data_IF_037663119601
#
_entry.id   IF_037663119601
#
_cell.length_a   1.000
_cell.length_b   1.000
_cell.length_c   1.000
_cell.angle_alpha   90.00
_cell.angle_beta   90.00
_cell.angle_gamma   90.00
#
_symmetry.space_group_name_H-M   'P 1'
#
loop_
_entity.id
_entity.type
_entity.pdbx_description
1 polymer ?
#
# COMPACT_ATOMS: atom_id res chain seq x y z
N UNK A 1 -4.28 8.22 32.01
CA UNK A 1 -2.91 7.33 31.86
C UNK A 1 -2.88 7.68 30.28
N UNK A 2 -1.91 8.14 29.93
CA UNK A 2 -2.04 8.16 28.20
C UNK A 2 -1.58 6.82 27.56
N UNK A 3 -2.22 6.76 26.20
CA UNK A 3 -2.10 5.29 25.79
C UNK A 3 -0.69 4.51 25.93
N UNK A 4 0.42 5.19 26.47
CA UNK A 4 1.46 4.34 26.45
C UNK A 4 1.63 2.98 26.57
N UNK A 5 0.54 2.49 27.34
CA UNK A 5 0.27 1.04 28.06
C UNK A 5 0.24 0.42 26.61
N UNK A 6 0.04 0.63 25.15
CA UNK A 6 -0.09 0.06 24.14
C UNK A 6 1.18 -0.34 23.81
N UNK A 7 2.66 0.09 24.25
CA UNK A 7 4.07 0.12 23.67
C UNK A 7 4.02 -1.27 24.46
N UNK A 8 3.45 -1.68 25.61
CA UNK A 8 4.01 -3.36 25.74
C UNK A 8 3.68 -3.99 24.90
N UNK A 9 2.91 -3.80 23.81
CA UNK A 9 2.34 -5.16 23.07
C UNK A 9 3.38 -5.57 22.32
N UNK A 10 4.52 -4.61 22.42
CA UNK A 10 5.87 -4.58 21.19
C UNK A 10 6.66 -5.92 21.81
N UNK A 11 6.33 -6.53 23.54
CA UNK A 11 6.98 -7.49 23.60
C UNK A 11 6.60 -8.94 23.62
N UNK A 12 5.21 -8.99 23.31
CA UNK A 12 4.88 -9.82 22.48
C UNK A 12 4.95 -10.07 21.15
N UNK A 13 5.88 -10.84 20.63
CA UNK A 13 6.50 -11.65 19.32
C UNK A 13 5.67 -11.39 18.00
N UNK A 14 4.61 -12.02 17.72
CA UNK A 14 3.52 -11.82 16.97
C UNK A 14 2.84 -10.55 16.80
N UNK A 15 3.05 -8.92 17.59
CA UNK A 15 2.22 -7.94 17.99
C UNK A 15 3.40 -6.95 17.54
N UNK A 16 4.63 -7.55 17.87
CA UNK A 16 6.20 -6.38 17.61
C UNK A 16 5.89 -7.06 15.56
N UNK A 17 5.68 -8.18 15.11
CA UNK A 17 6.01 -8.30 14.22
C UNK A 17 5.04 -7.44 13.20
N UNK A 18 3.25 -7.95 13.38
CA UNK A 18 2.35 -6.92 13.32
C UNK A 18 2.38 -5.07 13.21
N UNK A 19 2.83 -4.84 13.78
CA UNK A 19 3.15 -3.56 13.82
C UNK A 19 4.51 -2.85 12.86
N UNK A 20 5.36 -3.64 13.02
CA UNK A 20 6.77 -3.56 11.87
C UNK A 20 6.12 -4.16 10.40
N UNK A 21 5.26 -5.08 10.09
CA UNK A 21 4.76 -5.01 9.03
C UNK A 21 3.78 -4.01 8.56
N UNK A 22 3.03 -3.55 9.46
CA UNK A 22 2.11 -2.00 9.85
C UNK A 22 2.60 -1.40 8.46
N UNK A 23 3.83 -0.62 9.65
CA UNK A 23 4.89 0.08 9.13
C UNK A 23 5.16 0.25 7.87
N UNK A 24 5.82 -1.25 7.54
CA UNK A 24 6.31 -1.44 6.06
C UNK A 24 4.83 -1.23 4.92
N UNK A 25 3.73 -1.54 4.70
CA UNK A 25 2.29 -0.71 4.33
C UNK A 25 2.08 0.42 4.52
N UNK A 26 2.47 1.08 5.33
CA UNK A 26 2.21 2.35 6.05
C UNK A 26 3.54 3.58 4.39
N UNK A 27 4.58 2.41 4.58
CA UNK A 27 5.49 2.70 3.61
C UNK A 27 4.83 3.02 1.70
N UNK A 28 4.40 1.84 1.60
CA UNK A 28 3.83 1.63 0.19
C UNK A 28 2.87 2.37 0.12
N UNK A 29 1.79 2.21 0.95
CA UNK A 29 1.05 3.57 0.97
C UNK A 29 1.08 4.96 0.47
N UNK A 30 2.39 5.43 1.41
CA UNK A 30 2.88 6.66 1.11
C UNK A 30 3.50 7.21 -0.31
N UNK A 31 4.45 6.18 -0.37
CA UNK A 31 4.33 5.93 -1.89
C UNK A 31 3.91 6.47 -2.91
N UNK A 32 2.56 5.62 -2.96
CA UNK A 32 1.55 5.91 -3.98
C UNK A 32 0.88 6.97 -3.90
N UNK A 33 0.87 7.50 -2.73
CA UNK A 33 -0.45 8.74 -2.25
C UNK A 33 0.70 9.91 -2.95
N UNK A 34 1.91 9.67 -2.41
CA UNK A 34 2.95 11.20 -2.87
C UNK A 34 2.83 11.33 -4.13
N UNK A 35 3.59 10.63 -5.02
CA UNK A 35 4.06 10.20 -6.02
C UNK A 35 3.29 9.56 -7.47
N UNK A 36 2.22 9.08 -7.38
CA UNK A 36 1.35 8.48 -8.48
C UNK A 36 0.72 9.85 -9.35
N UNK A 37 1.12 10.67 -8.87
CA UNK A 37 0.06 12.05 -9.50
C UNK A 37 1.17 12.68 -10.77
N UNK A 38 2.48 12.77 -10.02
CA UNK A 38 3.68 13.46 -10.31
C UNK A 38 3.95 12.56 -11.26
N UNK A 39 4.13 10.77 -11.48
CA UNK A 39 4.64 10.47 -12.54
C UNK A 39 3.87 10.77 -13.67
N UNK A 40 2.27 10.58 -13.37
CA UNK A 40 1.35 10.60 -14.62
C UNK A 40 1.50 11.70 -15.24
N UNK A 41 1.88 13.07 -14.59
CA UNK A 41 1.74 14.09 -14.92
C UNK A 41 3.50 14.52 -15.87
N UNK A 42 4.40 13.45 -15.63
CA UNK A 42 5.21 13.19 -15.94
C UNK A 42 5.06 13.09 -17.59
N UNK A 43 4.73 12.28 -17.95
CA UNK A 43 4.47 12.05 -19.50
C UNK A 43 3.79 12.62 -20.33
N UNK A 44 3.67 14.40 -19.50
CA UNK A 44 3.23 15.73 -20.45
C UNK A 44 4.61 16.00 -21.18
N UNK A 45 5.87 15.63 -20.44
CA UNK A 45 6.93 15.81 -21.49
C UNK A 45 7.31 14.64 -22.67
N UNK A 46 6.45 14.06 -22.76
CA UNK A 46 6.06 13.47 -24.36
C UNK A 46 5.43 13.50 -25.26
N UNK A 47 5.53 14.16 -26.28
CA UNK A 47 4.60 15.10 -27.01
C UNK A 47 3.24 14.01 -27.09
N UNK A 48 3.88 12.59 -27.82
CA UNK A 48 2.44 11.46 -28.38
C UNK A 48 1.67 11.14 -26.91
N UNK A 49 2.05 11.88 -25.80
CA UNK A 49 0.98 11.53 -24.69
C UNK A 49 0.54 12.93 -23.72
N UNK A 50 0.78 14.26 -24.48
CA UNK A 50 0.64 15.04 -23.37
C UNK A 50 -0.80 15.60 -23.32
N UNK A 51 -1.50 15.06 -24.87
CA UNK A 51 -2.78 15.82 -25.03
C UNK A 51 -3.76 14.37 -24.36
N UNK A 52 -3.17 13.09 -23.91
CA UNK A 52 -3.92 12.04 -23.77
C UNK A 52 -5.02 12.44 -22.34
N UNK A 53 -6.11 11.87 -22.26
CA UNK A 53 -6.74 12.07 -20.80
C UNK A 53 -6.41 11.66 -19.64
N UNK A 54 -5.58 10.44 -19.56
CA UNK A 54 -4.27 10.45 -18.50
C UNK A 54 -3.63 11.22 -18.24
N UNK A 55 -2.94 12.25 -19.08
CA UNK A 55 -2.07 13.46 -18.19
C UNK A 55 -2.98 14.74 -18.27
N UNK A 56 -4.16 14.30 -19.18
CA UNK A 56 -4.78 15.79 -18.56
C UNK A 56 -5.48 16.03 -17.57
N UNK A 57 -6.22 14.92 -16.93
CA UNK A 57 -7.06 14.34 -16.05
C UNK A 57 -6.73 13.50 -15.42
N UNK A 58 -4.98 13.21 -14.71
CA UNK A 58 -4.28 12.37 -14.09
C UNK A 58 -5.51 12.06 -12.34
N UNK A 59 -5.80 13.43 -11.81
CA UNK A 59 -6.47 13.12 -10.75
C UNK A 59 -8.17 12.40 -11.09
N UNK A 60 -8.73 12.64 -12.33
CA UNK A 60 -10.04 11.75 -12.54
C UNK A 60 -9.41 9.92 -12.17
N UNK A 61 -8.01 9.65 -13.34
CA UNK A 61 -7.60 8.84 -13.40
C UNK A 61 -7.03 8.11 -11.72
N UNK A 62 -6.37 8.81 -11.04
CA UNK A 62 -6.27 8.24 -9.62
C UNK A 62 -7.64 8.40 -8.75
N UNK A 63 -8.96 8.92 -9.03
CA UNK A 63 -10.28 9.01 -8.11
C UNK A 63 -10.72 7.07 -8.53
N UNK A 64 -10.56 7.04 -9.62
CA UNK A 64 -10.78 5.39 -9.84
C UNK A 64 -10.55 4.56 -8.69
N UNK A 65 -9.20 4.87 -7.65
CA UNK A 65 -8.92 3.92 -6.35
C UNK A 65 -9.71 4.51 -5.17
N UNK A 66 -10.31 5.33 -5.41
CA UNK A 66 -11.24 5.73 -4.29
C UNK A 66 -12.78 4.73 -4.57
N UNK A 67 -12.96 4.73 -5.66
CA UNK A 67 -14.44 3.70 -5.79
C UNK A 67 -13.64 2.89 -6.17
N UNK A 68 -12.73 2.11 -6.44
CA UNK A 68 -12.08 0.36 -5.83
C UNK A 68 -12.27 0.30 -4.28
N UNK A 69 -12.15 1.62 -3.82
CA UNK A 69 -11.76 1.48 -2.08
C UNK A 69 -13.12 0.99 -1.41
N UNK A 70 -14.24 1.81 -1.81
CA UNK A 70 -15.91 1.72 -1.82
C UNK A 70 -16.37 0.39 -1.76
N UNK A 71 -15.94 -0.29 -3.27
CA UNK A 71 -16.17 -1.52 -3.31
C UNK A 71 -15.52 -2.85 -2.94
N UNK A 72 -14.03 -2.38 -2.42
CA UNK A 72 -13.35 -3.41 -1.92
C UNK A 72 -13.70 -3.62 -0.35
N UNK A 73 -14.13 -2.78 0.16
CA UNK A 73 -14.80 -2.56 1.51
C UNK A 73 -15.77 -3.39 2.17
N UNK A 74 -16.74 -3.86 0.66
CA UNK A 74 -17.80 -4.64 1.10
C UNK A 74 -17.77 -5.89 0.53
N UNK A 75 -16.51 -6.22 0.22
CA UNK A 75 -16.02 -7.57 -0.73
C UNK A 75 -15.26 -8.38 1.12
N UNK A 76 -14.38 -7.43 2.13
CA UNK A 76 -13.75 -7.79 2.79
C UNK A 76 -14.00 -8.98 3.21
N UNK A 77 -15.99 -8.56 4.06
CA UNK A 77 -16.45 -9.86 4.89
C UNK A 77 -16.27 -11.22 4.31
N UNK A 78 -16.32 -11.47 2.83
CA UNK A 78 -16.63 -12.46 2.51
C UNK A 78 -15.29 -13.22 2.22
N UNK A 79 -13.77 -12.20 1.98
CA UNK A 79 -12.59 -12.73 2.17
C UNK A 79 -11.75 -12.93 3.02
N UNK A 80 -12.95 -12.24 4.27
CA UNK A 80 -12.33 -12.52 5.90
C UNK A 80 -13.08 -14.24 6.36
N UNK A 81 -14.23 -14.23 6.07
CA UNK A 81 -15.01 -15.76 6.37
C UNK A 81 -14.04 -16.83 5.46
N UNK A 82 -13.73 -16.41 4.09
CA UNK A 82 -12.93 -17.72 3.20
C UNK A 82 -11.73 -17.68 3.70
N UNK A 83 -11.20 -17.11 3.37
CA UNK A 83 -9.51 -17.21 3.72
C UNK A 83 -9.05 -16.68 5.05
N UNK A 84 -9.58 -16.04 5.75
CA UNK A 84 -9.44 -15.61 7.25
C UNK A 84 -8.09 -14.17 6.84
N UNK A 85 -7.94 -13.60 8.57
CA UNK A 85 -7.13 -12.36 8.80
C UNK A 85 -5.90 -12.54 7.83
N UNK A 86 -5.07 -13.62 8.04
CA UNK A 86 -3.47 -13.83 7.83
C UNK A 86 -3.18 -13.77 5.93
N UNK A 87 -4.41 -14.44 5.76
CA UNK A 87 -4.25 -14.66 4.12
C UNK A 87 -4.69 -13.38 3.08
N UNK A 88 -5.85 -12.69 4.05
CA UNK A 88 -6.71 -11.37 3.71
C UNK A 88 -5.32 -10.44 3.84
N UNK A 89 -4.97 -10.16 4.67
CA UNK A 89 -3.76 -9.59 4.93
C UNK A 89 -2.16 -9.91 3.94
N UNK A 90 -1.88 -10.75 3.25
CA UNK A 90 -1.12 -11.20 2.13
C UNK A 90 -1.49 -11.22 0.67
N UNK A 91 -2.81 -11.05 0.72
CA UNK A 91 -3.18 -10.67 -0.40
C UNK A 91 -3.15 -9.50 -0.91
N UNK A 92 -3.11 -8.84 0.50
CA UNK A 92 -3.17 -7.11 0.14
C UNK A 92 -1.99 -6.57 0.01
N UNK A 93 -0.70 -7.22 0.68
CA UNK A 93 0.34 -6.76 0.45
C UNK A 93 0.71 -7.49 -1.25
N UNK A 94 0.64 -8.67 -1.59
CA UNK A 94 0.35 -8.89 -3.05
C UNK A 94 -0.09 -7.65 -4.13
N UNK A 95 -1.42 -7.20 -3.49
CA UNK A 95 -1.74 -6.43 -4.27
C UNK A 95 -1.05 -5.10 -4.45
N UNK A 96 0.02 -4.63 -3.62
CA UNK A 96 0.55 -3.52 -3.70
C UNK A 96 1.97 -4.25 -4.61
N UNK A 97 2.48 -5.43 -5.12
CA UNK A 97 3.56 -5.35 -6.02
C UNK A 97 2.76 -5.32 -6.75
N UNK A 98 1.76 -5.62 -7.29
CA UNK A 98 1.05 -6.00 -8.63
C UNK A 98 0.75 -4.11 -8.81
N UNK A 99 0.25 -3.18 -8.06
CA UNK A 99 -0.41 -1.86 -8.50
C UNK A 99 1.29 -0.97 -8.59
N UNK A 100 2.50 -1.05 -7.60
CA UNK A 100 3.45 -0.59 -8.62
C UNK A 100 4.43 -1.13 -9.88
N UNK A 101 4.25 -2.60 -10.05
CA UNK A 101 4.32 -3.25 -11.42
C UNK A 101 3.39 -2.40 -12.81
N UNK A 102 2.00 -2.60 -12.35
CA UNK A 102 1.60 -1.94 -13.38
C UNK A 102 1.54 -0.09 -13.95
N UNK A 103 2.08 0.56 -12.57
CA UNK A 103 2.73 1.61 -12.47
C UNK A 103 4.00 1.83 -13.48
N UNK A 104 5.06 0.69 -13.24
CA UNK A 104 6.01 0.50 -13.86
C UNK A 104 6.17 -0.07 -15.46
N UNK A 105 5.03 -0.75 -16.07
CA UNK A 105 4.73 -0.81 -17.18
C UNK A 105 4.05 -0.26 -17.94
N UNK A 106 2.75 0.37 -17.48
CA UNK A 106 1.91 1.11 -18.03
C UNK A 106 2.27 2.11 -18.70
N UNK A 107 1.60 2.93 -19.31
CA UNK A 107 1.47 4.33 -19.56
C UNK A 107 0.39 5.22 -20.04
N UNK A 108 -0.04 6.16 -20.49
CA UNK A 108 -1.15 7.08 -20.72
C UNK A 108 -1.95 6.87 -22.16
N UNK A 109 -1.31 6.28 -23.11
CA UNK A 109 -1.62 6.00 -24.36
C UNK A 109 -2.23 4.25 -24.48
N UNK A 110 -1.62 3.85 -25.26
CA UNK A 110 -2.39 2.63 -25.49
C UNK A 110 -2.25 1.32 -24.44
N UNK A 111 -1.52 1.89 -23.10
CA UNK A 111 -1.15 1.26 -22.28
C UNK A 111 -1.77 1.68 -20.65
N UNK A 112 -2.71 2.16 -21.05
CA UNK A 112 -3.75 3.56 -19.88
C UNK A 112 -4.25 2.52 -18.72
N UNK A 113 -5.00 0.90 -20.04
CA UNK A 113 -5.36 0.12 -18.96
C UNK A 113 -4.93 -0.58 -17.59
N UNK A 114 -3.52 -0.68 -17.97
CA UNK A 114 -2.87 -0.89 -16.46
C UNK A 114 -2.57 0.27 -15.69
N UNK A 115 -3.06 1.67 -15.64
CA UNK A 115 -3.24 2.45 -14.99
C UNK A 115 -4.26 2.18 -14.34
N UNK A 116 -5.31 1.57 -15.23
CA UNK A 116 -6.65 1.86 -14.41
C UNK A 116 -6.35 0.12 -13.73
N UNK A 117 -6.03 -0.89 -13.75
CA UNK A 117 -5.87 -2.12 -13.19
C UNK A 117 -4.85 -1.63 -12.00
N UNK A 118 -3.82 -0.74 -11.84
CA UNK A 118 -3.14 0.25 -10.79
C UNK A 118 -3.97 0.11 -9.94
N UNK A 119 -4.96 1.48 -10.22
CA UNK A 119 -5.99 2.12 -9.44
C UNK A 119 -7.05 0.84 -8.84
N UNK A 120 -7.58 -0.02 -9.50
CA UNK A 120 -8.71 -0.79 -8.76
C UNK A 120 -7.90 -1.66 -7.86
N UNK A 121 -6.64 -2.15 -7.99
CA UNK A 121 -6.07 -2.75 -6.71
C UNK A 121 -5.80 -2.07 -5.72
N UNK A 122 -5.60 -1.01 -5.90
CA UNK A 122 -5.49 -0.04 -4.23
C UNK A 122 -6.34 -0.45 -3.52
N UNK A 123 -7.45 -0.74 -3.42
CA UNK A 123 -8.67 -0.59 -2.50
C UNK A 123 -8.16 -2.29 -2.35
N UNK A 124 -7.91 -3.05 -2.76
CA UNK A 124 -7.56 -4.30 -2.56
C UNK A 124 -6.15 -4.45 -1.63
N UNK A 125 -5.52 -3.54 -2.41
CA UNK A 125 -3.92 -3.46 -1.14
C UNK A 125 -4.17 -2.55 0.32
N UNK A 126 -5.21 -1.70 0.74
CA UNK A 126 -5.27 -1.00 1.55
C UNK A 126 -6.27 -1.14 2.38
N UNK A 127 -8.01 -1.32 2.20
CA UNK A 127 -8.43 -1.98 2.74
C UNK A 127 -8.36 -3.00 3.28
N UNK A 128 -7.86 -4.29 2.73
CA UNK A 128 -7.80 -5.70 3.13
C UNK A 128 -6.81 -5.61 4.43
N UNK A 129 -5.97 -5.02 3.98
CA UNK A 129 -5.05 -4.57 5.35
C UNK A 129 -5.33 -3.75 6.60
N UNK A 130 -5.94 -2.80 6.32
CA UNK A 130 -6.54 -1.90 7.28
C UNK A 130 -7.64 -2.57 8.24
N UNK A 131 -8.29 -3.15 7.74
CA UNK A 131 -9.72 -3.83 7.98
C UNK A 131 -9.57 -4.94 9.02
N UNK A 132 -8.21 -6.26 7.77
CA UNK A 132 -8.30 -7.24 8.60
C UNK A 132 -7.34 -7.07 10.10
N UNK A 133 -6.43 -5.92 9.46
CA UNK A 133 -5.22 -5.42 10.76
C UNK A 133 -5.94 -5.00 12.20
N UNK A 134 -7.38 -3.92 11.82
CA UNK A 134 -7.90 -3.59 12.91
C UNK A 134 -8.21 -4.51 13.90
N UNK A 135 -8.94 -5.62 12.60
CA UNK A 135 -9.47 -6.80 13.20
C UNK A 135 -8.82 -8.19 14.48
N UNK A 136 -7.28 -7.28 13.83
CA UNK A 136 -6.17 -8.48 14.34
C UNK A 136 -5.98 -8.12 15.56
N UNK A 137 -6.21 -6.60 15.75
CA UNK A 137 -5.82 -6.22 16.71
C UNK A 137 -6.53 -6.50 18.38
N UNK A 138 -7.95 -6.04 17.49
CA UNK A 138 -9.07 -6.26 18.02
C UNK A 138 -9.23 -7.68 18.82
N UNK A 139 -8.66 -8.75 18.24
CA UNK A 139 -8.89 -10.01 18.55
C UNK A 139 -7.64 -10.03 20.32
N UNK A 140 -5.93 -9.79 19.55
CA UNK A 140 -4.89 -10.27 20.04
C UNK A 140 -5.10 -9.14 21.53
N UNK A 141 -5.92 -8.27 21.60
CA UNK A 141 -5.83 -7.08 23.00
C UNK A 141 -6.80 -7.06 23.83
N UNK A 142 -6.22 -7.06 24.89
CA UNK A 142 -7.83 -6.72 26.03
C UNK A 142 -8.16 -5.47 25.92
N UNK A 143 -9.57 -5.38 26.67
CA UNK A 143 -10.84 -4.16 26.04
C UNK A 143 -9.87 -3.44 26.90
N UNK A 144 -9.22 -2.91 27.76
CA UNK A 144 -8.88 -2.44 28.36
C UNK A 144 -7.54 -1.58 27.58
N UNK A 145 -7.03 -1.54 26.87
CA UNK A 145 -6.32 -1.54 26.09
C UNK A 145 -6.51 -1.35 24.34
N UNK A 146 -7.22 -1.99 24.09
CA UNK A 146 -7.61 -1.81 22.78
C UNK A 146 -7.71 -0.67 21.53
N UNK A 147 -8.25 0.63 22.06
CA UNK A 147 -8.03 1.46 21.60
C UNK A 147 -6.98 2.17 21.17
N UNK A 148 -5.68 1.91 22.59
CA UNK A 148 -4.54 2.42 22.92
C UNK A 148 -3.50 1.32 21.61
N UNK A 149 -4.28 0.44 21.26
CA UNK A 149 -3.77 -0.99 20.56
C UNK A 149 -3.64 -0.63 19.18
N UNK A 150 -5.61 0.15 18.76
CA UNK A 150 -5.62 0.37 17.49
C UNK A 150 -5.06 2.08 16.84
N UNK A 151 -4.98 2.66 18.23
CA UNK A 151 -3.78 4.01 17.73
C UNK A 151 -2.33 3.98 17.48
N UNK A 152 -1.75 2.80 18.30
CA UNK A 152 -0.44 2.61 18.14
C UNK A 152 -0.14 1.37 16.01
N UNK A 153 -1.26 1.03 16.11
CA UNK A 153 -1.06 0.54 14.42
C UNK A 153 -1.17 1.65 14.00
N UNK A 154 -2.53 2.53 14.05
CA UNK A 154 -2.40 3.87 12.85
C UNK A 154 -1.60 4.68 12.79
N UNK A 155 -0.53 4.67 14.15
CA UNK A 155 0.89 5.66 14.16
C UNK A 155 1.93 4.80 13.72
N UNK A 156 1.71 3.26 13.49
CA UNK A 156 2.83 2.94 12.70
C UNK A 156 2.51 2.75 11.68
N UNK A 157 1.13 2.90 10.90
CA UNK A 157 0.69 2.49 9.48
C UNK A 157 1.30 4.37 8.90
N UNK A 158 0.14 5.23 9.19
CA UNK A 158 0.36 6.56 9.06
C UNK A 158 1.17 7.75 9.50
N UNK A 159 1.64 7.18 10.69
CA UNK A 159 3.01 8.06 11.57
C UNK A 159 4.20 7.82 10.92
N UNK A 160 4.70 6.54 11.28
CA UNK A 160 5.87 6.33 11.30
C UNK A 160 6.40 5.75 9.74
N UNK A 161 5.09 4.36 9.18
CA UNK A 161 5.38 4.39 7.72
C UNK A 161 5.09 5.31 6.67
N UNK A 162 4.52 6.11 6.92
CA UNK A 162 4.39 7.71 5.95
C UNK A 162 5.27 8.33 5.84
N UNK A 163 6.23 8.37 7.32
CA UNK A 163 7.39 9.71 7.57
C UNK A 163 8.55 9.21 6.62
N UNK A 164 8.45 7.98 7.19
CA UNK A 164 10.08 6.81 6.37
C UNK A 164 9.37 6.52 4.81
N UNK A 165 8.00 6.34 4.24
CA UNK A 165 8.10 6.48 3.30
C UNK A 165 8.20 7.48 2.40
N UNK A 166 7.34 8.64 2.55
CA UNK A 166 7.86 9.97 2.05
C UNK A 166 9.79 10.08 1.58
N UNK A 167 10.30 9.96 3.33
CA UNK A 167 11.60 10.30 2.80
C UNK A 167 12.29 9.48 1.84
N UNK A 168 12.33 8.05 1.73
CA UNK A 168 12.90 6.93 1.76
C UNK A 168 12.24 7.02 -0.21
N UNK A 169 11.35 6.87 -0.76
CA UNK A 169 10.56 7.54 -1.98
C UNK A 169 11.34 8.64 -2.79
N UNK A 170 11.17 9.34 -1.82
CA UNK A 170 11.69 10.93 -2.13
C UNK A 170 13.21 10.73 -2.78
N UNK A 171 14.16 10.15 -1.74
CA UNK A 171 15.74 9.42 -2.13
C UNK A 171 15.85 8.60 -3.22
N UNK A 172 14.85 7.68 -3.47
CA UNK A 172 14.39 7.06 -4.65
C UNK A 172 14.45 7.64 -5.71
N UNK A 173 13.69 8.29 -5.75
CA UNK A 173 13.11 9.51 -7.07
C UNK A 173 14.11 10.55 -7.12
N UNK A 174 14.59 11.01 -6.05
CA UNK A 174 15.88 12.28 -6.51
C UNK A 174 17.10 11.42 -7.20
N UNK A 175 17.06 10.29 -6.80
CA UNK A 175 18.13 9.46 -7.64
C UNK A 175 17.91 8.91 -9.19
N UNK A 176 17.16 9.08 -9.34
CA UNK A 176 16.78 8.26 -11.11
C UNK A 176 16.05 9.02 -11.82
N UNK A 177 15.69 9.85 -11.02
CA UNK A 177 14.13 11.47 -11.61
C UNK A 177 15.16 12.58 -11.57
N UNK A 178 15.25 13.14 -10.85
CA UNK A 178 15.06 14.80 -10.29
C UNK A 178 16.94 15.02 -10.53
N UNK A 179 17.63 14.10 -10.46
CA UNK A 179 19.10 14.20 -10.85
C UNK A 179 19.42 13.95 -12.06
N UNK A 180 18.58 13.82 -12.98
CA UNK A 180 18.57 14.44 -14.48
C UNK A 180 19.22 15.35 -14.70
N UNK A 181 19.97 15.61 -15.85
CA UNK A 181 19.85 16.90 -16.83
C UNK A 181 18.48 17.57 -17.13
N UNK A 182 18.82 19.03 -16.77
CA UNK A 182 17.39 19.84 -17.04
C UNK A 182 17.31 19.15 -19.07
N UNK A 183 18.35 18.60 -19.58
CA UNK A 183 18.09 18.73 -21.10
C UNK A 183 17.72 17.41 -21.46
N UNK A 184 17.65 16.56 -20.31
CA UNK A 184 17.15 15.01 -20.54
C UNK A 184 16.09 14.97 -21.53
N UNK A 185 15.20 13.88 -22.04
CA UNK A 185 14.72 13.71 -22.48
C UNK A 185 13.13 13.16 -21.87
N UNK A 186 11.96 13.52 -22.55
CA UNK A 186 10.97 13.23 -21.56
C UNK A 186 10.97 11.52 -21.87
N UNK A 187 11.26 10.42 -22.52
CA UNK A 187 11.91 9.41 -22.27
C UNK A 187 12.65 9.11 -20.94
N UNK A 188 13.93 9.57 -21.03
CA UNK A 188 14.85 9.57 -19.88
C UNK A 188 14.40 9.30 -18.53
N UNK A 189 13.25 10.36 -18.51
CA UNK A 189 12.61 10.85 -17.14
C UNK A 189 11.17 9.73 -16.65
N UNK A 190 10.96 9.46 -18.13
CA UNK A 190 9.47 7.97 -17.55
C UNK A 190 10.54 6.75 -16.99
N UNK A 191 11.85 6.57 -18.05
CA UNK A 191 12.81 5.42 -17.72
C UNK A 191 13.48 5.67 -16.23
N UNK A 192 13.38 6.84 -15.64
CA UNK A 192 13.71 7.24 -14.27
C UNK A 192 12.70 6.35 -14.01
N UNK A 193 11.33 7.10 -13.91
CA UNK A 193 9.94 6.68 -13.18
C UNK A 193 9.26 5.30 -13.24
N UNK A 194 10.10 4.74 -14.28
CA UNK A 194 9.71 3.22 -14.21
C UNK A 194 10.36 2.11 -13.32
N UNK A 195 11.81 3.00 -13.34
CA UNK A 195 13.32 2.43 -12.28
C UNK A 195 12.67 2.61 -10.96
N UNK A 196 12.54 3.65 -10.63
CA UNK A 196 11.83 3.66 -9.17
C UNK A 196 10.41 2.72 -9.25
N UNK A 197 9.12 2.83 -9.54
CA UNK A 197 8.00 1.44 -9.43
C UNK A 197 8.56 0.22 -9.70
N UNK A 198 9.33 0.15 -10.69
CA UNK A 198 10.29 -1.52 -10.03
C UNK A 198 10.65 -1.98 -8.81
N UNK A 199 11.45 -0.81 -8.17
CA UNK A 199 12.49 -0.84 -6.66
C UNK A 199 10.90 -0.70 -5.75
N UNK A 200 10.26 -0.08 -6.06
CA UNK A 200 8.80 0.00 -4.98
C UNK A 200 8.18 -1.13 -5.02
N UNK A 201 8.03 -2.12 -6.43
CA UNK A 201 7.35 -2.91 -6.29
C UNK A 201 8.63 -4.69 -5.86
N UNK A 202 9.85 -4.40 -6.04
CA UNK A 202 10.60 -5.16 -5.23
C UNK A 202 10.16 -5.60 -4.01
N UNK A 203 10.75 -3.74 -2.97
CA UNK A 203 10.23 -3.98 -1.77
C UNK A 203 8.92 -4.43 -1.14
N UNK A 204 8.07 -4.43 -1.79
CA UNK A 204 6.67 -4.59 -1.94
C UNK A 204 6.61 -6.22 -1.65
N UNK A 205 7.27 -6.85 -2.83
CA UNK A 205 7.52 -8.27 -2.73
C UNK A 205 8.35 -9.03 -1.47
N UNK A 206 9.41 -8.30 -1.52
CA UNK A 206 10.09 -8.62 0.15
C UNK A 206 9.66 -8.13 1.11
N UNK A 207 8.70 -7.26 1.89
CA UNK A 207 7.33 -7.33 2.75
C UNK A 207 6.67 -8.47 2.69
N UNK A 208 5.95 -8.74 1.68
CA UNK A 208 4.93 -9.52 1.36
C UNK A 208 5.91 -11.33 1.79
N UNK A 209 6.76 -11.51 1.55
CA UNK A 209 7.42 -13.02 1.65
C UNK A 209 7.66 -13.05 3.34
N UNK A 210 8.75 -12.00 3.62
CA UNK A 210 8.82 -11.89 4.88
C UNK A 210 7.80 -12.09 5.88
N UNK A 211 6.39 -11.79 5.56
CA UNK A 211 5.78 -11.62 5.97
C UNK A 211 4.77 -12.90 6.01
N UNK A 212 4.37 -13.45 4.89
CA UNK A 212 4.29 -14.99 4.70
C UNK A 212 5.41 -15.93 5.68
N UNK A 213 6.41 -15.76 6.16
CA UNK A 213 7.69 -16.37 6.34
C UNK A 213 7.18 -16.40 7.91
N UNK A 214 7.49 -14.80 8.31
CA UNK A 214 7.28 -14.64 9.92
C UNK A 214 6.38 -14.31 10.02
N UNK A 215 5.22 -14.21 9.58
CA UNK A 215 3.78 -13.70 10.50
C UNK A 215 2.99 -15.27 10.84
N UNK A 216 3.31 -15.85 11.54
CA UNK A 216 2.50 -17.18 12.04
C UNK A 216 1.29 -16.79 12.72
N UNK A 217 0.21 -16.98 12.29
CA UNK A 217 -1.24 -16.46 12.70
C UNK A 217 -2.27 -18.05 11.91
N UNK A 218 -3.16 -18.70 12.82
CA UNK A 218 -4.28 -19.49 12.66
C UNK A 218 -5.43 -18.91 13.03
N UNK A 219 -6.61 -18.45 11.72
CA UNK A 219 -8.16 -17.86 12.32
C UNK A 219 -8.19 -19.66 12.71
N UNK A 220 -8.95 -19.42 14.03
CA UNK A 220 -9.33 -19.97 14.45
C UNK A 220 -11.45 -19.35 14.46
N UNK A 221 -11.69 -20.39 13.46
CA UNK A 221 -13.37 -19.87 13.50
C UNK A 221 -13.66 -20.36 14.46
N UNK A 222 -14.69 -19.55 15.59
CA UNK A 222 -15.26 -19.96 16.32
C UNK A 222 -16.91 -20.45 15.57
N UNK A 223 -17.04 -21.43 15.45
CA UNK A 223 -18.48 -22.28 15.33
C UNK A 223 -19.32 -21.23 16.27
N UNK A 224 -19.89 -20.44 15.58
CA UNK A 224 -21.01 -19.80 16.82
C UNK A 224 -22.03 -20.97 16.20
N UNK A 225 -22.01 -21.95 16.58
CA UNK A 225 -23.02 -23.39 17.17
C UNK A 225 -22.70 -23.93 18.49
N UNK A 226 -22.84 -23.35 19.40
CA UNK A 226 -22.81 -23.97 20.77
C UNK A 226 -23.87 -22.83 21.57
N UNK A 227 -25.50 -23.20 21.20
CA UNK A 227 -26.41 -23.12 22.31
C UNK A 227 -25.90 -23.64 23.92
#
# INVERSE_FOLDING_TARGET
ALGLRAFTLFRQKRMALFFIFSMCLGICLQITNGFASPFIFSFGGIPEYADTFGVQHANILISISQISETFCILLIPFFLGRFGIKRVMLIAMLAWVFRFGFFALGNPGSGVWLFVLSMLVYGVAFDFFNVSGSLFVDKETDISIRSSAQGLFMMMTNGLGATIGTLSAQAVINRFVYALPETASGQEVIAGWNTCWYIFAAYALVVAALFAIFFKYKHVVKDECGR
#
